data_IF_568534805833
#
_entry.id   IF_568534805833
#
_cell.length_a   1.000
_cell.length_b   1.000
_cell.length_c   1.000
_cell.angle_alpha   90.00
_cell.angle_beta   90.00
_cell.angle_gamma   90.00
#
_symmetry.space_group_name_H-M   'P 1'
#
loop_
_entity.id
_entity.type
_entity.pdbx_description
1 polymer ?
#
# COMPACT_ATOMS: atom_id res chain seq x y z
N UNK A 1 4.29 16.17 -19.52
CA UNK A 1 3.14 16.21 -18.56
C UNK A 1 3.95 14.96 -17.99
N UNK A 2 3.73 15.19 -16.30
CA UNK A 2 4.65 14.29 -15.43
C UNK A 2 4.30 12.90 -15.65
N UNK A 3 4.41 11.44 -15.76
CA UNK A 3 3.13 10.66 -15.61
C UNK A 3 3.14 10.71 -14.05
N UNK A 4 1.73 10.33 -13.65
CA UNK A 4 1.05 10.43 -12.76
C UNK A 4 0.96 8.28 -12.49
N UNK A 5 1.50 7.77 -11.40
CA UNK A 5 1.21 6.64 -11.33
C UNK A 5 0.35 6.52 -9.68
N UNK A 6 -1.14 6.15 -9.79
CA UNK A 6 -2.00 6.16 -8.72
C UNK A 6 -1.45 4.85 -8.19
N UNK A 7 -1.28 4.46 -6.68
CA UNK A 7 -0.93 3.75 -5.65
C UNK A 7 -1.99 3.44 -4.88
N UNK A 8 -2.16 2.37 -4.54
CA UNK A 8 -2.82 1.71 -2.92
C UNK A 8 -1.80 0.85 -2.32
N UNK A 9 -2.00 1.05 -0.76
CA UNK A 9 -1.20 0.66 -0.24
C UNK A 9 -2.24 -0.49 1.05
N UNK A 10 -1.87 -1.61 1.31
CA UNK A 10 -2.41 -2.68 2.40
C UNK A 10 -0.94 -2.55 3.36
N UNK A 11 -1.49 -2.89 4.27
CA UNK A 11 -1.20 -3.37 5.95
C UNK A 11 -2.18 -4.52 6.43
N UNK A 12 -1.34 -5.41 7.26
CA UNK A 12 -1.60 -5.88 8.01
C UNK A 12 -2.62 -5.45 9.37
N UNK A 13 -3.54 -6.59 9.10
CA UNK A 13 -4.65 -5.42 10.44
C UNK A 13 -3.86 -5.60 11.81
N UNK A 14 -3.45 -6.40 12.06
CA UNK A 14 -2.28 -6.76 13.09
C UNK A 14 -1.64 -5.22 13.64
N UNK A 15 -1.71 -4.46 12.67
CA UNK A 15 -0.79 -3.23 12.44
C UNK A 15 -1.76 -2.20 12.09
N UNK A 16 -3.51 -2.84 12.88
CA UNK A 16 -4.25 -1.41 12.51
C UNK A 16 -3.87 -0.07 13.54
N UNK A 17 -3.54 -0.13 14.31
CA UNK A 17 -3.18 1.29 15.32
C UNK A 17 -1.87 1.87 14.61
N UNK A 18 -1.37 1.30 13.45
CA UNK A 18 -0.37 2.22 12.78
C UNK A 18 -0.99 3.23 11.87
N UNK A 19 -0.82 4.44 12.18
CA UNK A 19 -0.87 5.65 11.40
C UNK A 19 -0.30 5.93 9.88
N UNK A 20 0.00 4.60 9.48
CA UNK A 20 0.88 5.27 8.38
C UNK A 20 2.13 5.75 7.95
N UNK A 21 2.27 6.37 8.87
CA UNK A 21 3.75 7.73 8.60
C UNK A 21 4.83 7.25 7.94
N UNK A 22 5.45 5.96 8.56
CA UNK A 22 6.23 5.66 7.44
C UNK A 22 6.11 5.14 6.13
N UNK A 23 5.00 4.64 5.84
CA UNK A 23 5.01 4.34 4.35
C UNK A 23 4.77 5.73 3.80
N UNK A 24 3.77 6.70 4.74
CA UNK A 24 3.92 7.74 3.47
C UNK A 24 4.93 8.62 3.34
N UNK A 25 5.28 8.42 4.33
CA UNK A 25 7.08 9.29 3.86
C UNK A 25 7.88 8.58 3.17
N UNK A 26 8.30 7.25 2.94
CA UNK A 26 8.75 6.37 2.22
C UNK A 26 8.29 6.59 0.53
N UNK A 27 6.85 6.50 0.25
CA UNK A 27 6.57 6.96 -0.51
C UNK A 27 7.04 8.42 -1.14
N UNK A 28 6.77 9.67 -0.09
CA UNK A 28 7.25 10.81 -0.69
C UNK A 28 8.49 10.90 -0.82
N UNK A 29 9.18 10.08 -0.05
CA UNK A 29 11.20 10.34 -0.77
C UNK A 29 11.19 9.05 -1.75
N UNK A 30 11.01 8.62 -1.89
CA UNK A 30 11.02 7.50 -3.30
C UNK A 30 11.77 6.60 -2.26
N UNK A 31 11.61 5.85 -1.44
CA UNK A 31 12.84 5.15 -0.58
C UNK A 31 12.07 3.56 -0.91
N UNK A 32 12.78 2.43 -0.50
CA UNK A 32 12.62 1.42 -0.59
C UNK A 32 11.96 0.75 -2.00
N UNK A 33 10.39 0.05 -1.46
CA UNK A 33 9.65 -0.24 -2.83
C UNK A 33 9.37 0.71 -3.66
N UNK A 34 9.34 2.17 -3.05
CA UNK A 34 8.70 3.25 -4.15
C UNK A 34 10.03 3.75 -4.81
N UNK A 35 11.59 3.23 -4.62
CA UNK A 35 12.82 3.33 -5.55
C UNK A 35 12.39 3.44 -6.92
N UNK A 36 11.63 2.22 -7.21
CA UNK A 36 11.43 2.24 -8.70
C UNK A 36 10.56 3.39 -9.65
N UNK A 37 10.17 4.40 -9.19
CA UNK A 37 9.11 5.41 -9.50
C UNK A 37 10.13 6.74 -9.36
N UNK A 38 11.29 6.62 -10.04
CA UNK A 38 12.13 8.15 -9.95
C UNK A 38 11.52 8.84 -11.18
N UNK A 39 11.07 8.38 -12.19
CA UNK A 39 10.55 8.91 -12.84
C UNK A 39 9.83 9.27 -13.58
N UNK A 40 8.46 9.34 -12.36
CA UNK A 40 6.64 9.28 -12.25
C UNK A 40 6.82 10.08 -10.42
N UNK A 41 5.40 10.76 -10.76
CA UNK A 41 5.01 11.19 -9.68
C UNK A 41 4.19 10.14 -8.82
N UNK A 42 3.75 10.10 -7.87
CA UNK A 42 3.20 8.74 -7.15
C UNK A 42 1.38 9.78 -6.49
N UNK A 43 0.65 9.19 -6.87
CA UNK A 43 -0.43 9.31 -6.04
C UNK A 43 -1.53 8.71 -5.03
N UNK A 44 -1.60 8.35 -4.22
CA UNK A 44 -1.82 7.52 -2.79
C UNK A 44 -3.66 7.87 -3.15
N UNK A 45 -4.17 6.59 -3.43
CA UNK A 45 -5.56 6.34 -3.85
C UNK A 45 -6.30 5.38 -3.14
N UNK A 46 -5.84 4.21 -2.73
CA UNK A 46 -6.50 3.71 -1.72
C UNK A 46 -5.24 3.01 -0.50
N UNK A 47 -5.71 2.89 0.96
CA UNK A 47 -4.93 2.53 1.94
C UNK A 47 -5.85 1.54 2.85
N UNK A 48 -5.64 0.50 2.86
CA UNK A 48 -6.94 -0.35 3.96
C UNK A 48 -5.81 -1.41 5.06
N UNK A 49 -6.13 -2.45 5.17
CA UNK A 49 -5.94 -3.31 6.27
C UNK A 49 -6.68 -4.45 5.58
N UNK A 50 -5.48 -6.01 5.56
CA UNK A 50 -6.17 -6.97 5.33
C UNK A 50 -7.72 -7.66 6.37
N UNK A 51 -7.62 -6.69 7.02
CA UNK A 51 -9.06 -7.32 7.84
C UNK A 51 -8.88 -8.26 8.33
N UNK A 52 -7.77 -8.69 9.69
CA UNK A 52 -7.11 -9.34 10.32
C UNK A 52 -6.92 -11.10 9.18
N UNK A 53 -6.17 -11.78 10.05
CA UNK A 53 -6.11 -13.71 9.71
C UNK A 53 -7.41 -13.95 9.50
N UNK A 54 -8.00 -15.19 8.72
CA UNK A 54 -7.53 -14.80 7.18
C UNK A 54 -7.45 -14.13 6.22
N UNK A 55 -7.76 -12.55 6.24
CA UNK A 55 -7.41 -11.89 5.23
C UNK A 55 -8.75 -11.57 4.91
N UNK A 56 -9.85 -10.92 5.45
CA UNK A 56 -11.23 -10.90 5.23
C UNK A 56 -11.68 -9.60 4.31
N UNK A 57 -11.10 -9.05 3.96
CA UNK A 57 -10.88 -7.78 2.88
C UNK A 57 -10.12 -7.82 1.81
N UNK A 58 -9.12 -9.02 2.00
CA UNK A 58 -8.01 -9.16 0.47
C UNK A 58 -8.67 -9.26 -1.10
N UNK A 59 -9.83 -10.03 -0.85
CA UNK A 59 -10.53 -10.66 -2.05
C UNK A 59 -11.66 -8.95 -2.31
N UNK A 60 -11.76 -8.30 -1.92
CA UNK A 60 -12.56 -7.05 -1.91
C UNK A 60 -11.77 -5.89 -2.19
N UNK A 61 -10.79 -5.38 -1.21
CA UNK A 61 -9.94 -4.32 -1.43
C UNK A 61 -8.76 -4.48 -2.79
N UNK A 62 -8.69 -5.26 -3.51
CA UNK A 62 -8.00 -5.16 -4.26
C UNK A 62 -8.84 -4.67 -5.79
N UNK A 63 -10.18 -5.52 -5.53
CA UNK A 63 -11.86 -5.01 -6.59
C UNK A 63 -11.77 -3.42 -6.63
N UNK A 64 -11.75 -2.66 -5.31
CA UNK A 64 -12.35 -1.53 -4.55
C UNK A 64 -11.48 -0.92 -5.13
N UNK A 65 -10.07 -1.51 -5.07
CA UNK A 65 -8.68 -0.18 -5.46
C UNK A 65 -8.89 -0.11 -6.94
N UNK A 66 -8.81 -1.15 -7.46
CA UNK A 66 -8.33 -1.11 -9.08
C UNK A 66 -10.33 -0.07 -9.83
N UNK A 67 -11.39 -0.18 -8.78
CA UNK A 67 -12.38 0.53 -9.31
C UNK A 67 -12.23 1.95 -9.04
N UNK A 68 -12.03 2.60 -8.06
CA UNK A 68 -10.77 3.56 -7.76
C UNK A 68 -9.62 4.17 -8.66
N UNK A 69 -9.38 3.45 -9.86
CA UNK A 69 -8.14 3.84 -10.21
C UNK A 69 -6.89 3.62 -9.93
N UNK A 70 -6.59 2.77 -9.09
CA UNK A 70 -5.16 2.72 -8.14
C UNK A 70 -4.61 1.20 -9.55
N UNK A 71 -3.53 1.64 -10.04
CA UNK A 71 -2.80 1.15 -10.43
C UNK A 71 -2.10 -0.26 -10.49
N UNK A 72 -1.18 0.40 -8.84
CA UNK A 72 -0.23 -0.46 -8.44
C UNK A 72 -0.35 -0.66 -6.93
N UNK A 73 -1.22 -1.90 -6.07
CA UNK A 73 -1.31 -2.34 -4.84
C UNK A 73 0.74 -2.72 -4.22
N UNK A 74 0.80 -1.54 -2.63
CA UNK A 74 2.46 -2.03 -2.34
C UNK A 74 1.81 -2.62 -1.27
N UNK A 75 2.26 -3.89 -0.94
CA UNK A 75 2.18 -4.74 0.57
C UNK A 75 3.39 -3.74 1.76
N UNK A 76 2.51 -3.38 2.57
CA UNK A 76 3.24 -2.88 3.57
C UNK A 76 4.06 -3.91 4.25
N UNK A 77 5.55 -3.46 4.99
CA UNK A 77 6.20 -4.47 5.40
C UNK A 77 5.69 -5.52 6.81
N UNK A 78 4.92 -4.74 7.12
CA UNK A 78 3.64 -5.55 8.35
C UNK A 78 2.69 -6.60 7.82
N UNK A 79 2.73 -6.86 6.34
CA UNK A 79 2.10 -7.80 6.02
C UNK A 79 3.18 -8.89 5.29
N UNK A 80 4.08 -8.33 4.69
CA UNK A 80 5.29 -9.10 4.31
C UNK A 80 6.09 -9.93 5.41
N UNK A 81 6.56 -9.44 6.40
CA UNK A 81 7.35 -9.98 7.31
C UNK A 81 6.82 -11.25 8.53
N UNK A 82 5.68 -11.86 8.44
CA UNK A 82 4.77 -12.65 9.09
C UNK A 82 4.68 -12.47 10.64
N UNK A 83 4.67 -13.43 11.05
CA UNK A 83 4.37 -14.02 12.48
C UNK A 83 4.77 -14.86 12.96
N UNK A 84 6.07 -15.07 14.02
CA UNK A 84 7.31 -14.73 14.15
C UNK A 84 8.02 -15.08 13.32
N UNK A 85 9.32 -15.20 12.83
CA UNK A 85 10.38 -16.35 12.82
C UNK A 85 9.89 -17.69 13.73
#
# INVERSE_FOLDING_TARGET
MSKVTKIGIIICDRYRRCAGGKCLRAMRNKEGAFSIYQDTELELVGYTTCDGCPGGNIEYAGDEMVKNGVQVIHLATGLIVGYPP
#
